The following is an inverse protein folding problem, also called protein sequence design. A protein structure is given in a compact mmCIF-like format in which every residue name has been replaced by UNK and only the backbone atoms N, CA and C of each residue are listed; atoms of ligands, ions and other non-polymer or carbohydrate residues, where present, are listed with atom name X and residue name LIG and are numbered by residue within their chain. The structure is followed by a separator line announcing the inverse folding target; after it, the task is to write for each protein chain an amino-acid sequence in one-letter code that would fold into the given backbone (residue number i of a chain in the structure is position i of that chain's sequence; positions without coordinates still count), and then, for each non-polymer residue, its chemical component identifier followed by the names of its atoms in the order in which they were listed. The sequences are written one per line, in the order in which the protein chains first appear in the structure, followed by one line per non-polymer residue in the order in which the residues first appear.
data_IF_210487098034
#
_entry.id   IF_210487098034
#
_cell.length_a   1.000
_cell.length_b   1.000
_cell.length_c   1.000
_cell.angle_alpha   90.00
_cell.angle_beta   90.00
_cell.angle_gamma   90.00
#
_symmetry.space_group_name_H-M   'P 1'
#
loop_
_entity.id
_entity.type
_entity.pdbx_description
1 polymer ?
#
# COMPACT_ATOMS: atom_id res chain seq x y z
N UNK A 1 12.18 5.97 12.80
CA UNK A 1 11.76 3.73 13.22
C UNK A 1 12.40 3.25 12.21
N UNK A 2 12.51 1.80 12.07
CA UNK A 2 13.30 0.87 11.66
C UNK A 2 11.89 0.31 10.91
N UNK A 3 11.58 0.50 9.82
CA UNK A 3 10.59 -0.22 8.83
C UNK A 3 10.52 -2.21 9.47
N UNK A 4 11.28 -2.26 9.73
CA UNK A 4 11.45 -4.07 9.85
C UNK A 4 10.64 -4.83 10.58
N UNK A 5 9.64 -4.36 11.14
CA UNK A 5 8.48 -5.06 11.59
C UNK A 5 7.29 -4.71 11.24
N UNK A 6 7.30 -3.34 10.27
CA UNK A 6 5.87 -2.76 9.89
C UNK A 6 5.47 -3.50 8.89
N UNK A 7 3.69 -3.62 9.06
CA UNK A 7 2.79 -4.49 7.99
C UNK A 7 1.80 -3.33 7.48
N UNK A 8 1.65 -3.10 6.34
CA UNK A 8 0.40 -1.97 6.05
C UNK A 8 -0.53 -2.53 5.47
N UNK A 9 -1.68 -1.95 5.64
CA UNK A 9 -3.41 -2.19 4.88
C UNK A 9 -3.72 -0.89 4.15
N UNK A 10 -3.73 -0.76 3.27
CA UNK A 10 -4.36 0.73 2.40
C UNK A 10 -5.80 -0.17 1.19
N UNK A 11 -6.74 0.57 1.90
CA UNK A 11 -8.07 -0.15 1.49
C UNK A 11 -8.98 1.26 1.32
N UNK A 12 -8.66 1.66 0.23
CA UNK A 12 -9.47 3.08 -0.54
C UNK A 12 -9.99 3.12 -1.97
N UNK A 13 -10.06 4.39 -2.59
CA UNK A 13 -10.19 4.20 -3.98
C UNK A 13 -9.69 3.28 -4.71
N UNK A 14 -9.91 3.07 -5.92
CA UNK A 14 -9.36 2.32 -6.80
C UNK A 14 -7.61 2.95 -7.04
N UNK A 15 -7.82 4.25 -7.82
CA UNK A 15 -6.23 4.66 -8.41
C UNK A 15 -5.54 5.32 -6.54
N UNK A 16 -6.08 5.87 -5.80
CA UNK A 16 -5.03 6.13 -4.83
C UNK A 16 -4.42 4.93 -3.67
N UNK A 17 -5.43 3.40 -3.99
CA UNK A 17 -5.21 2.28 -3.86
C UNK A 17 -3.75 2.11 -4.27
N UNK A 18 -3.76 1.97 -5.34
CA UNK A 18 -3.04 1.30 -6.45
C UNK A 18 -0.92 2.73 -6.33
N UNK A 19 -1.45 3.45 -6.11
CA UNK A 19 -0.58 4.68 -5.94
C UNK A 19 0.54 4.32 -4.48
N UNK A 20 -0.02 4.43 -3.70
CA UNK A 20 -0.11 4.27 -2.43
C UNK A 20 1.05 3.53 -2.24
N UNK A 21 0.27 1.90 -2.61
CA UNK A 21 0.79 0.88 -2.33
C UNK A 21 2.14 0.40 -2.94
N UNK A 22 2.26 1.76 -4.44
CA UNK A 22 3.26 1.28 -4.93
C UNK A 22 4.87 2.28 -4.35
N UNK A 23 3.96 3.33 -3.82
CA UNK A 23 5.03 4.02 -2.69
C UNK A 23 5.24 3.78 -1.91
N UNK A 24 4.76 2.82 -1.00
CA UNK A 24 5.23 1.94 0.12
C UNK A 24 6.39 0.96 -0.12
N UNK A 25 6.36 0.44 -1.55
CA UNK A 25 7.21 -0.54 -2.17
C UNK A 25 8.31 0.09 -2.11
N UNK A 26 8.27 1.53 -2.85
CA UNK A 26 9.44 1.96 -3.33
C UNK A 26 10.61 2.65 -2.58
N UNK A 27 9.58 3.73 -1.66
CA UNK A 27 10.22 4.64 -0.74
C UNK A 27 10.84 4.34 0.33
N UNK A 28 9.94 3.38 1.13
CA UNK A 28 10.53 2.47 2.45
C UNK A 28 11.12 1.56 2.37
N UNK A 29 10.79 1.02 1.37
CA UNK A 29 11.47 -0.31 0.56
C UNK A 29 10.62 -1.39 1.25
N UNK A 30 8.99 -1.35 1.34
CA UNK A 30 8.67 -2.41 2.01
C UNK A 30 8.22 -3.90 1.36
N UNK A 31 8.80 -4.84 1.68
CA UNK A 31 8.65 -6.11 1.38
C UNK A 31 7.29 -6.53 0.55
N UNK A 32 7.15 -6.98 -0.83
CA UNK A 32 5.80 -6.83 -1.79
C UNK A 32 4.44 -7.71 0.01
N UNK A 33 5.45 -8.76 0.46
CA UNK A 33 4.41 -9.43 1.09
C UNK A 33 3.57 -8.72 2.68
N UNK A 34 4.66 -7.60 3.33
CA UNK A 34 4.06 -6.92 3.62
C UNK A 34 3.17 -5.37 3.49
N UNK A 35 2.71 -5.36 2.36
CA UNK A 35 1.55 -4.40 1.71
C UNK A 35 0.60 -4.84 1.15
N UNK A 36 -0.23 -5.16 1.97
CA UNK A 36 -1.76 -5.12 1.21
C UNK A 36 -2.86 -4.42 1.05
N UNK A 37 -3.35 -4.84 -0.55
CA UNK A 37 -4.49 -3.75 -0.80
C UNK A 37 -5.31 -4.20 -1.63
N UNK A 38 -6.58 -3.45 -1.19
CA UNK A 38 -7.82 -3.87 -1.63
C UNK A 38 -8.29 -2.17 -2.16
N UNK A 39 -9.01 -2.32 -3.94
CA UNK A 39 -8.95 -1.34 -4.18
C UNK A 39 -11.27 -1.42 -3.14
N UNK A 40 -11.43 -0.80 -2.08
CA UNK A 40 -12.90 -0.72 -1.92
C UNK A 40 -13.89 -0.57 -2.64
N UNK A 41 -13.32 1.02 -3.39
CA UNK A 41 -14.64 1.36 -4.48
C UNK A 41 -13.88 1.97 -5.22
N UNK A 42 -14.49 2.27 -6.45
CA UNK A 42 -14.20 3.14 -7.92
C UNK A 42 -14.84 3.91 -7.73
N UNK A 43 -14.92 4.93 -8.17
CA UNK A 43 -15.49 6.42 -9.29
C UNK A 43 -15.67 5.50 -10.16
N UNK A 44 -16.99 5.44 -10.88
CA UNK A 44 -16.84 5.65 -12.34
C UNK A 44 -17.70 7.21 -12.53
#
# INVERSE_FOLDING_TARGET
MRPEGTSVMVALEGVPTRRLAGALRREPGLPKERVHSLAYWKRS
#
